data_IF_954702118909
#
_entry.id   IF_954702118909
#
_cell.length_a   1.000
_cell.length_b   1.000
_cell.length_c   1.000
_cell.angle_alpha   90.00
_cell.angle_beta   90.00
_cell.angle_gamma   90.00
#
_symmetry.space_group_name_H-M   'P 1'
#
loop_
_entity.id
_entity.type
_entity.pdbx_description
1 polymer ?
#
# COMPACT_ATOMS: atom_id res chain seq x y z
N UNK A 1 -0.95 12.07 -16.73
CA UNK A 1 0.69 11.76 -16.07
C UNK A 1 0.55 11.52 -14.76
N UNK A 2 -0.02 12.01 -13.95
CA UNK A 2 0.12 12.26 -12.13
C UNK A 2 -0.94 10.82 -11.40
N UNK A 3 -1.46 10.51 -12.62
CA UNK A 3 -2.32 9.26 -11.83
C UNK A 3 -1.55 8.03 -12.18
N UNK A 4 -0.84 7.85 -13.26
CA UNK A 4 0.18 6.77 -13.42
C UNK A 4 1.16 6.73 -12.50
N UNK A 5 1.94 7.79 -12.18
CA UNK A 5 2.88 7.49 -11.44
C UNK A 5 2.21 6.73 -9.63
N UNK A 6 1.20 7.43 -9.18
CA UNK A 6 0.07 7.30 -8.09
C UNK A 6 0.60 5.66 -7.97
N UNK A 7 -0.02 5.12 -8.87
CA UNK A 7 -0.92 3.49 -9.13
C UNK A 7 0.35 2.96 -8.91
N UNK A 8 1.52 3.56 -9.27
CA UNK A 8 3.04 2.59 -10.06
C UNK A 8 3.69 2.15 -8.12
N UNK A 9 3.36 2.88 -7.35
CA UNK A 9 3.62 3.32 -5.95
C UNK A 9 3.16 1.93 -4.88
N UNK A 10 1.72 1.58 -5.33
CA UNK A 10 1.16 0.08 -4.82
C UNK A 10 1.10 -1.01 -5.46
N UNK A 11 1.56 -1.15 -6.34
CA UNK A 11 1.53 -2.50 -7.20
C UNK A 11 1.88 -3.45 -6.89
N UNK A 12 3.52 -3.46 -5.84
CA UNK A 12 4.57 -4.13 -5.38
C UNK A 12 4.90 -4.07 -3.99
N UNK A 13 5.21 -5.27 -3.71
CA UNK A 13 5.47 -4.97 -1.75
C UNK A 13 6.57 -3.98 -2.02
N UNK A 14 6.64 -3.18 -0.38
CA UNK A 14 7.61 -1.98 -0.53
C UNK A 14 8.54 -2.86 -0.55
N UNK A 15 9.80 -2.56 -1.20
CA UNK A 15 11.23 -3.15 -0.76
C UNK A 15 12.04 -2.40 -0.12
N UNK A 16 12.43 -2.17 1.34
CA UNK A 16 13.19 -1.37 1.94
C UNK A 16 14.59 -1.44 1.77
N UNK A 17 15.01 -2.49 1.24
CA UNK A 17 16.46 -2.43 0.77
C UNK A 17 16.96 -1.59 -0.38
N UNK A 18 16.27 -2.00 -1.27
CA UNK A 18 16.08 -1.04 -2.71
C UNK A 18 15.73 0.17 -2.90
N UNK A 19 15.33 0.59 -1.31
CA UNK A 19 14.87 1.74 -1.49
C UNK A 19 15.67 2.40 -0.37
N UNK A 20 16.81 2.12 0.07
CA UNK A 20 17.15 2.55 1.24
C UNK A 20 16.63 3.02 2.55
N UNK A 21 15.24 2.64 2.68
CA UNK A 21 14.74 2.56 3.87
C UNK A 21 14.66 1.47 4.73
N UNK A 22 15.78 1.01 5.59
CA UNK A 22 15.72 -0.16 6.10
C UNK A 22 14.84 -0.62 7.74
N UNK A 23 14.38 0.79 7.80
CA UNK A 23 13.42 0.95 9.34
C UNK A 23 12.09 0.79 8.59
N UNK A 24 11.92 0.63 7.16
CA UNK A 24 10.40 0.25 7.40
C UNK A 24 9.58 -1.00 8.01
N UNK A 25 9.95 -1.93 7.59
CA UNK A 25 9.79 -3.09 8.60
C UNK A 25 9.39 -3.29 10.37
N UNK A 26 10.53 -1.81 10.74
CA UNK A 26 10.14 -1.69 11.78
C UNK A 26 9.35 -0.78 12.05
N UNK A 27 8.37 -0.19 11.24
CA UNK A 27 7.52 0.68 11.55
C UNK A 27 6.44 0.38 10.90
N UNK A 28 6.39 -0.17 10.25
CA UNK A 28 5.07 -0.64 9.22
C UNK A 28 5.09 -2.43 9.82
N UNK A 29 4.27 -2.44 10.39
CA UNK A 29 4.02 -4.22 10.76
C UNK A 29 3.23 -4.89 10.11
N UNK A 30 2.57 -4.64 9.18
CA UNK A 30 1.49 -5.42 8.27
C UNK A 30 1.47 -4.97 6.94
N UNK A 31 2.52 -5.34 6.21
CA UNK A 31 3.24 -4.27 4.79
C UNK A 31 1.98 -4.96 4.18
N UNK A 32 1.61 -4.10 3.06
CA UNK A 32 0.59 -4.87 2.13
C UNK A 32 0.16 -3.55 1.09
N UNK A 33 0.48 -4.37 0.07
CA UNK A 33 0.24 -3.70 -1.59
C UNK A 33 -1.00 -4.35 -2.61
N UNK A 34 -1.33 -4.01 -3.62
CA UNK A 34 -2.53 -4.10 -4.10
C UNK A 34 -2.03 -5.40 -5.27
N UNK A 35 -0.80 -5.18 -5.52
CA UNK A 35 -0.70 -6.84 -6.17
C UNK A 35 -0.73 -8.01 -5.45
N UNK A 36 -0.05 -8.37 -3.78
CA UNK A 36 -0.39 -8.95 -2.64
C UNK A 36 -2.37 -8.85 -2.58
N UNK A 37 -2.89 -8.04 -2.62
CA UNK A 37 -4.00 -7.85 -2.66
C UNK A 37 -4.72 -8.78 -3.83
N UNK A 38 -4.44 -8.08 -4.79
CA UNK A 38 -5.17 -9.08 -6.25
C UNK A 38 -4.93 -10.56 -6.34
N UNK A 39 -3.71 -10.66 -5.67
CA UNK A 39 -3.18 -12.47 -5.67
C UNK A 39 -3.83 -13.07 -4.42
N UNK A 40 -4.19 -12.27 -3.51
CA UNK A 40 -5.13 -12.98 -2.23
C UNK A 40 -6.76 -13.35 -2.80
N UNK A 41 -6.94 -12.61 -3.88
CA UNK A 41 -8.63 -12.15 -4.19
C UNK A 41 -8.99 -12.93 -5.14
N UNK A 42 -7.52 -13.11 -6.02
CA UNK A 42 -7.29 -15.01 -7.23
C UNK A 42 -7.29 -15.93 -6.50
N UNK A 43 -6.72 -15.93 -5.29
CA UNK A 43 -6.58 -17.28 -4.61
C UNK A 43 -7.69 -17.78 -3.80
N UNK A 44 -8.85 -16.93 -3.75
CA UNK A 44 -10.13 -16.98 -2.50
C UNK A 44 -9.66 -16.88 -1.40
N UNK A 45 -8.41 -16.03 -1.31
CA UNK A 45 -8.08 -15.98 0.57
C UNK A 45 -8.99 -15.29 1.59
N UNK A 46 -10.20 -14.63 0.87
CA UNK A 46 -10.99 -13.67 1.37
C UNK A 46 -12.39 -14.16 1.77
N UNK A 47 -12.71 -14.33 3.06
CA UNK A 47 -13.65 -15.04 3.21
C UNK A 47 -15.55 -14.25 3.05
N UNK A 48 -14.95 -12.58 2.82
CA UNK A 48 -15.69 -11.73 2.86
C UNK A 48 -15.29 -10.46 2.55
N UNK A 49 -16.22 -9.72 1.77
CA UNK A 49 -16.28 -8.66 0.65
C UNK A 49 -14.78 -7.19 2.17
N UNK A 50 -15.70 -7.49 3.38
CA UNK A 50 -14.80 -6.74 4.77
C UNK A 50 -13.30 -7.04 4.77
N UNK A 51 -12.62 -7.98 4.60
CA UNK A 51 -11.76 -8.63 4.96
C UNK A 51 -10.74 -8.23 3.79
N UNK A 52 -10.93 -8.44 2.32
CA UNK A 52 -10.15 -7.40 1.13
C UNK A 52 -10.62 -5.95 1.14
N UNK A 53 -11.37 -5.24 1.67
CA UNK A 53 -11.36 -3.97 1.69
C UNK A 53 -10.86 -3.78 2.91
N UNK A 54 -10.53 -4.15 3.85
CA UNK A 54 -9.77 -4.38 4.88
C UNK A 54 -7.88 -4.10 4.17
N UNK A 55 -7.80 -5.12 3.70
CA UNK A 55 -6.52 -4.73 3.15
C UNK A 55 -6.03 -3.63 2.05
N UNK A 56 -7.31 -3.38 1.35
CA UNK A 56 -6.74 -2.49 0.74
C UNK A 56 -6.80 -0.93 1.15
N UNK A 57 -7.52 -0.73 1.84
CA UNK A 57 -7.42 0.45 3.02
C UNK A 57 -6.05 0.20 4.16
N UNK A 58 -5.53 -0.94 4.27
CA UNK A 58 -4.27 -0.80 5.09
C UNK A 58 -2.72 -0.26 3.94
N UNK A 59 -3.15 -0.96 2.41
CA UNK A 59 -1.89 0.17 1.63
C UNK A 59 -1.97 1.15 1.69
N UNK A 60 -2.92 2.06 1.59
CA UNK A 60 -3.47 3.86 1.88
C UNK A 60 -2.71 4.00 3.38
N UNK A 61 -3.38 2.96 4.34
CA UNK A 61 -3.24 3.62 5.72
C UNK A 61 -1.29 3.34 6.23
N UNK A 62 -0.95 2.39 5.68
CA UNK A 62 0.63 1.95 5.99
C UNK A 62 1.20 3.03 4.95
N UNK A 63 0.84 3.73 3.91
CA UNK A 63 1.92 4.51 3.25
C UNK A 63 1.83 5.74 3.90
N UNK A 64 0.60 6.27 4.51
CA UNK A 64 0.22 7.92 4.84
C UNK A 64 0.97 7.78 6.45
N UNK A 65 0.98 6.27 6.81
CA UNK A 65 1.61 6.52 7.90
C UNK A 65 3.60 6.53 8.07
N UNK A 66 4.06 5.82 6.90
CA UNK A 66 5.01 5.95 6.79
C UNK A 66 5.87 7.18 6.08
N UNK A 67 5.15 7.75 5.55
CA UNK A 67 5.25 9.39 4.56
C UNK A 67 4.82 10.12 5.09
N UNK A 68 5.67 11.08 5.63
CA UNK A 68 4.57 12.20 5.83
C UNK A 68 3.93 13.03 5.09
N UNK A 69 2.77 13.98 5.58
CA UNK A 69 2.01 14.29 4.94
C UNK A 69 2.64 15.69 3.75
N UNK A 70 2.12 15.78 2.34
CA UNK A 70 2.83 16.81 1.34
C UNK A 70 3.83 16.12 0.58
N UNK A 71 3.92 14.37 1.12
CA UNK A 71 4.98 14.07 0.20
C UNK A 71 4.18 13.09 -1.43
N UNK A 72 4.76 13.06 -2.28
CA UNK A 72 4.07 12.61 -3.48
C UNK A 72 3.25 11.10 -3.18
N UNK A 73 4.19 10.09 -2.65
CA UNK A 73 3.51 9.12 -2.20
C UNK A 73 2.09 9.43 -0.90
N UNK A 74 2.13 9.92 0.08
CA UNK A 74 1.65 10.60 1.08
C UNK A 74 0.28 10.95 0.42
N UNK A 75 0.57 12.04 -0.73
CA UNK A 75 -0.92 12.86 -1.56
C UNK A 75 -1.56 11.67 -2.49
N UNK A 76 -0.97 10.65 -2.80
CA UNK A 76 -1.31 9.73 -3.59
C UNK A 76 -1.85 8.66 -3.04
N UNK A 77 -1.31 8.19 -1.98
CA UNK A 77 -2.03 7.43 -0.87
C UNK A 77 -3.67 7.80 -0.71
N UNK A 78 -3.84 9.31 -0.04
CA UNK A 78 -4.68 10.36 0.49
C UNK A 78 -5.89 9.88 -0.84
N UNK A 79 -5.74 10.18 -1.93
CA UNK A 79 -6.41 11.02 -2.91
C UNK A 79 -6.77 9.14 -3.56
N UNK A 80 -6.07 8.54 -3.29
CA UNK A 80 -7.09 6.68 -3.54
C UNK A 80 -7.81 6.46 -2.61
N UNK A 81 -7.75 7.12 -1.09
CA UNK A 81 -8.43 6.49 0.04
C UNK A 81 -10.10 6.98 0.08
N UNK A 82 -9.94 8.62 -0.21
CA UNK A 82 -10.76 9.26 -0.43
C UNK A 82 -11.74 8.68 -1.54
#
# INVERSE_FOLDING_TARGET
MKEKACVAYFNIPVDPIALGIPQYMEIIKKPMDLGTVKEKLESECYDHVEALAADINLVWDNAMYFNPAGTDVHECAKALKD
#
